data_IF_239702767758
#
_entry.id   IF_239702767758
#
_cell.length_a   1.000
_cell.length_b   1.000
_cell.length_c   1.000
_cell.angle_alpha   90.00
_cell.angle_beta   90.00
_cell.angle_gamma   90.00
#
_symmetry.space_group_name_H-M   'P 1'
#
loop_
_entity.id
_entity.type
_entity.pdbx_description
1 polymer ?
#
# COMPACT_ATOMS: atom_id res chain seq x y z
N UNK A 1 -23.92 -17.66 -76.51
CA UNK A 1 -25.01 -17.50 -76.06
C UNK A 1 -24.74 -19.08 -75.18
N UNK A 2 -24.50 -18.58 -73.99
CA UNK A 2 -23.89 -17.51 -72.51
C UNK A 2 -25.10 -17.15 -72.25
N UNK A 3 -24.71 -17.08 -71.08
CA UNK A 3 -25.10 -16.55 -69.74
C UNK A 3 -25.47 -17.65 -68.96
N UNK A 4 -25.19 -18.20 -67.77
CA UNK A 4 -24.79 -17.84 -66.38
C UNK A 4 -25.52 -18.18 -65.46
N UNK A 5 -25.00 -19.32 -64.80
CA UNK A 5 -25.92 -19.94 -62.96
C UNK A 5 -25.08 -18.76 -62.56
N UNK A 6 -25.93 -18.19 -61.44
CA UNK A 6 -25.29 -17.56 -60.37
C UNK A 6 -25.54 -18.15 -59.30
N UNK A 7 -24.52 -18.48 -58.43
CA UNK A 7 -24.05 -19.25 -57.24
C UNK A 7 -24.41 -18.14 -56.06
N UNK A 8 -25.68 -18.45 -55.50
CA UNK A 8 -25.36 -17.83 -53.95
C UNK A 8 -24.72 -17.85 -52.89
N UNK A 9 -23.73 -17.39 -52.51
CA UNK A 9 -22.52 -17.74 -51.63
C UNK A 9 -22.92 -16.82 -50.66
N UNK A 10 -24.02 -17.67 -49.73
CA UNK A 10 -23.94 -17.66 -48.59
C UNK A 10 -23.39 -17.88 -47.46
N UNK A 11 -22.69 -15.83 -46.95
CA UNK A 11 -21.82 -15.33 -46.33
C UNK A 11 -22.32 -16.20 -44.95
N UNK A 12 -22.25 -16.94 -44.43
CA UNK A 12 -21.78 -17.40 -42.93
C UNK A 12 -20.58 -16.25 -42.23
N UNK A 13 -21.11 -14.71 -41.71
CA UNK A 13 -20.83 -14.44 -40.59
C UNK A 13 -20.40 -15.03 -39.68
N UNK A 14 -19.13 -15.94 -39.46
CA UNK A 14 -18.71 -15.98 -38.00
C UNK A 14 -18.54 -14.84 -37.57
N UNK A 15 -19.54 -13.84 -36.60
CA UNK A 15 -19.59 -13.21 -35.68
C UNK A 15 -18.30 -13.47 -34.58
N UNK A 16 -17.44 -13.24 -34.19
CA UNK A 16 -16.68 -13.38 -32.85
C UNK A 16 -17.45 -12.86 -31.83
N UNK A 17 -17.77 -13.89 -30.59
CA UNK A 17 -18.36 -13.73 -29.76
C UNK A 17 -17.20 -13.18 -28.90
N UNK A 18 -16.74 -12.02 -28.76
CA UNK A 18 -16.25 -10.75 -28.25
C UNK A 18 -16.78 -11.45 -26.79
N UNK A 19 -16.48 -12.62 -25.95
CA UNK A 19 -16.53 -12.22 -24.36
C UNK A 19 -15.69 -11.83 -23.81
N UNK A 20 -16.40 -10.85 -22.98
CA UNK A 20 -15.18 -9.57 -22.20
C UNK A 20 -13.89 -10.89 -21.21
N UNK A 21 -12.63 -10.41 -21.77
CA UNK A 21 -11.69 -11.45 -21.20
C UNK A 21 -11.98 -10.96 -19.97
N UNK A 22 -12.51 -11.64 -18.53
CA UNK A 22 -12.76 -11.40 -17.25
C UNK A 22 -11.11 -11.08 -16.90
N UNK A 23 -10.30 -10.16 -16.48
CA UNK A 23 -8.86 -10.46 -16.00
C UNK A 23 -9.17 -10.65 -14.33
N UNK A 24 -8.26 -11.39 -13.73
CA UNK A 24 -8.72 -12.15 -12.03
C UNK A 24 -7.01 -11.50 -11.67
N UNK A 25 -6.76 -10.78 -10.45
CA UNK A 25 -5.97 -10.21 -10.23
C UNK A 25 -5.84 -11.17 -8.72
N UNK A 26 -4.59 -11.71 -8.46
CA UNK A 26 -4.26 -12.29 -7.08
C UNK A 26 -3.14 -11.77 -5.86
N UNK A 27 -2.99 -11.43 -4.96
CA UNK A 27 -2.48 -11.56 -4.46
C UNK A 27 -2.33 -12.62 -3.56
N UNK A 28 -0.71 -12.60 -3.10
CA UNK A 28 -0.33 -13.66 -2.46
C UNK A 28 0.66 -13.83 -1.86
N UNK A 29 0.15 -14.45 -0.24
CA UNK A 29 1.04 -13.86 1.05
C UNK A 29 1.92 -15.19 1.46
N UNK A 30 2.99 -15.61 1.56
CA UNK A 30 3.68 -16.50 1.88
C UNK A 30 4.25 -16.01 3.48
N UNK A 31 4.18 -16.99 4.18
CA UNK A 31 3.76 -16.65 6.13
C UNK A 31 4.55 -17.68 6.38
N UNK A 32 5.60 -18.06 7.35
CA UNK A 32 5.74 -19.12 7.72
C UNK A 32 5.87 -18.71 9.55
N UNK A 33 5.31 -19.60 10.84
CA UNK A 33 5.17 -18.92 12.02
C UNK A 33 6.27 -20.34 12.57
N UNK A 34 6.92 -20.81 12.12
CA UNK A 34 8.36 -21.90 12.47
C UNK A 34 9.59 -21.11 12.77
N UNK A 35 10.23 -21.13 14.19
CA UNK A 35 11.35 -20.47 14.20
C UNK A 35 12.26 -20.80 13.43
N UNK A 36 13.23 -19.84 13.38
CA UNK A 36 14.05 -19.54 12.60
C UNK A 36 15.02 -20.88 12.02
N UNK A 37 15.09 -21.46 13.10
CA UNK A 37 16.05 -22.84 12.55
C UNK A 37 15.72 -23.90 12.23
N UNK A 38 14.39 -23.60 11.83
CA UNK A 38 13.55 -24.66 10.54
C UNK A 38 12.98 -24.06 9.52
N UNK A 39 13.76 -23.38 9.14
CA UNK A 39 13.01 -22.47 7.95
C UNK A 39 13.82 -23.26 6.70
N UNK A 40 12.16 -24.00 6.02
CA UNK A 40 12.04 -24.86 4.73
C UNK A 40 10.87 -23.53 3.96
N UNK A 41 11.83 -23.86 2.93
CA UNK A 41 11.01 -22.77 1.61
C UNK A 41 9.77 -23.99 1.54
N UNK A 42 10.09 -24.94 1.13
CA UNK A 42 9.03 -25.69 1.20
C UNK A 42 7.52 -25.41 1.63
N UNK A 43 7.87 -25.46 3.11
CA UNK A 43 6.70 -25.14 3.97
C UNK A 43 6.13 -23.71 3.78
N UNK A 44 6.58 -23.12 4.18
CA UNK A 44 6.35 -21.17 3.81
C UNK A 44 5.80 -21.07 2.19
N UNK A 45 5.93 -21.99 0.94
CA UNK A 45 5.14 -22.32 0.05
C UNK A 45 3.63 -22.68 0.58
N UNK A 46 3.95 -23.66 0.91
CA UNK A 46 2.47 -24.58 1.36
C UNK A 46 1.60 -23.53 2.05
N UNK A 47 2.14 -22.58 3.25
CA UNK A 47 1.43 -21.81 3.88
C UNK A 47 1.50 -20.38 3.04
N UNK A 48 1.05 -20.68 1.79
CA UNK A 48 0.29 -19.43 1.05
C UNK A 48 -1.06 -18.82 1.20
N UNK A 49 -1.06 -17.70 1.52
CA UNK A 49 -2.75 -17.16 1.60
C UNK A 49 -3.10 -16.70 0.04
N UNK A 50 -3.75 -16.66 -0.51
CA UNK A 50 -4.51 -16.12 -1.57
C UNK A 50 -5.33 -15.36 -1.43
N UNK A 51 -5.48 -14.25 -2.34
CA UNK A 51 -6.66 -13.42 -2.10
C UNK A 51 -6.94 -13.17 -3.45
N UNK A 52 -8.37 -12.81 -3.71
CA UNK A 52 -8.92 -12.34 -5.10
C UNK A 52 -8.98 -11.02 -4.92
N UNK A 53 -8.10 -10.02 -5.95
CA UNK A 53 -8.15 -8.89 -5.84
C UNK A 53 -9.16 -8.17 -7.05
N UNK A 54 -10.11 -7.13 -6.81
CA UNK A 54 -10.91 -6.29 -8.13
C UNK A 54 -10.19 -5.13 -8.80
N UNK A 55 -8.69 -5.32 -8.09
CA UNK A 55 -8.14 -4.07 -8.64
C UNK A 55 -6.89 -4.29 -9.14
N UNK A 56 -6.16 -3.72 -10.09
CA UNK A 56 -4.97 -4.03 -10.60
C UNK A 56 -4.13 -3.68 -9.70
N UNK A 57 -3.03 -4.04 -9.36
CA UNK A 57 -2.34 -3.83 -7.80
C UNK A 57 -0.42 -2.69 -8.32
N UNK A 58 -0.48 -2.07 -7.68
CA UNK A 58 0.49 -1.07 -8.40
C UNK A 58 1.82 -0.79 -7.59
N UNK A 59 1.99 -0.99 -5.99
CA UNK A 59 2.55 -1.03 -4.85
C UNK A 59 2.18 -1.60 -4.20
N UNK A 60 3.19 -2.54 -3.52
CA UNK A 60 3.31 -2.83 -2.16
C UNK A 60 3.94 -2.77 -1.07
N UNK A 61 3.51 -2.33 0.08
CA UNK A 61 4.28 -1.52 0.77
C UNK A 61 4.35 -2.72 2.09
N UNK A 62 4.98 -2.82 2.75
CA UNK A 62 4.89 -3.02 4.37
C UNK A 62 5.56 -2.11 5.33
N UNK A 63 5.00 -2.10 6.69
CA UNK A 63 5.18 -0.96 7.85
C UNK A 63 4.82 -1.52 9.68
N UNK A 64 5.21 -0.69 10.52
CA UNK A 64 4.46 -0.85 11.72
C UNK A 64 3.46 -0.30 11.68
N UNK A 65 2.58 -0.86 11.99
CA UNK A 65 1.40 -0.19 12.70
C UNK A 65 0.95 -0.01 14.72
N UNK A 66 1.53 1.02 14.90
CA UNK A 66 0.87 0.99 16.43
C UNK A 66 -0.38 1.14 16.57
N UNK A 67 -0.71 0.17 17.17
CA UNK A 67 -2.12 -0.12 17.36
C UNK A 67 -2.81 0.64 19.41
N UNK A 68 -2.19 1.76 19.69
CA UNK A 68 -2.39 2.26 21.19
C UNK A 68 -1.41 3.18 21.44
N UNK A 69 -1.86 4.00 22.35
CA UNK A 69 -0.82 5.54 22.25
C UNK A 69 0.17 5.18 22.93
N UNK A 70 0.29 3.99 23.33
CA UNK A 70 1.67 3.84 24.14
C UNK A 70 2.71 3.26 23.57
N UNK A 71 2.90 2.64 22.31
CA UNK A 71 3.42 3.00 21.45
C UNK A 71 4.33 1.39 21.50
N UNK A 72 4.07 0.79 22.59
CA UNK A 72 4.19 -0.62 23.00
C UNK A 72 3.66 -1.93 22.48
N UNK A 73 2.57 -1.29 21.81
CA UNK A 73 1.90 -2.88 20.58
C UNK A 73 1.77 -2.41 19.40
N UNK A 74 2.57 -2.93 18.56
CA UNK A 74 3.16 -2.77 17.12
C UNK A 74 2.34 -3.80 16.52
N UNK A 75 2.22 -3.96 15.14
CA UNK A 75 1.86 -5.30 14.18
C UNK A 75 2.48 -4.63 13.04
N UNK A 76 2.91 -5.53 12.06
CA UNK A 76 3.64 -5.31 10.88
C UNK A 76 2.09 -5.76 9.65
N UNK A 77 2.13 -4.79 8.98
CA UNK A 77 0.80 -4.38 8.10
C UNK A 77 1.37 -4.38 6.37
N UNK A 78 0.67 -5.40 5.50
CA UNK A 78 0.98 -4.90 4.27
C UNK A 78 0.10 -3.87 3.67
N UNK A 79 0.31 -2.93 2.73
CA UNK A 79 -0.20 -1.81 1.95
C UNK A 79 -0.20 -1.95 0.68
N UNK A 80 -1.11 -1.98 -0.17
CA UNK A 80 -1.26 -2.33 -1.78
C UNK A 80 -1.98 -1.53 -2.12
N UNK A 81 -1.37 -0.52 -2.77
CA UNK A 81 -2.00 0.36 -3.59
C UNK A 81 -2.99 -0.33 -4.73
N UNK A 82 -4.15 0.23 -5.11
CA UNK A 82 -4.65 -0.41 -6.93
C UNK A 82 -4.77 0.79 -7.96
N UNK A 83 -5.56 -0.02 -8.67
CA UNK A 83 -6.05 1.23 -9.96
C UNK A 83 -7.58 1.93 -9.49
N UNK A 84 -7.96 1.52 -8.69
CA UNK A 84 -9.18 2.31 -7.54
C UNK A 84 -9.11 3.30 -7.12
N UNK A 85 -7.61 3.58 -7.06
CA UNK A 85 -7.04 5.41 -6.27
C UNK A 85 -7.29 5.08 -4.56
N UNK A 86 -7.13 3.45 -4.04
CA UNK A 86 -7.29 3.03 -3.15
C UNK A 86 -6.35 2.42 -2.44
N UNK A 87 -5.61 2.75 -1.37
CA UNK A 87 -4.41 1.71 -0.23
C UNK A 87 -5.19 0.78 -0.03
N UNK A 88 -5.22 -0.45 0.16
CA UNK A 88 -5.24 -1.59 1.20
C UNK A 88 -4.78 -2.17 1.73
N UNK A 89 -5.19 -2.19 3.05
CA UNK A 89 -3.91 -2.58 4.37
C UNK A 89 -4.50 -4.49 4.75
N UNK A 90 -3.69 -4.96 4.60
CA UNK A 90 -3.63 -6.40 5.28
C UNK A 90 -2.75 -6.40 6.31
N UNK A 91 -3.56 -7.34 7.40
CA UNK A 91 -3.13 -7.10 8.56
C UNK A 91 -3.53 -8.84 8.73
N UNK A 92 -2.14 -9.29 9.94
CA UNK A 92 -2.47 -10.58 10.59
C UNK A 92 -3.27 -11.08 11.23
N UNK A 93 -4.16 -11.62 11.62
CA UNK A 93 -4.74 -12.45 12.63
C UNK A 93 -3.97 -13.60 13.05
N UNK A 94 -3.12 -13.21 14.27
CA UNK A 94 -2.09 -14.07 15.05
C UNK A 94 -2.98 -15.32 15.75
N UNK A 95 -4.34 -15.83 15.99
CA UNK A 95 -4.98 -16.07 16.40
C UNK A 95 -5.26 -17.18 15.78
N UNK A 96 -5.67 -16.90 14.13
CA UNK A 96 -6.19 -17.59 13.27
C UNK A 96 -5.53 -18.25 12.04
N UNK A 97 -3.87 -17.38 12.26
CA UNK A 97 -2.43 -17.91 11.39
C UNK A 97 -2.80 -17.51 10.17
N UNK A 98 -3.34 -16.45 9.74
CA UNK A 98 -4.29 -16.05 8.88
C UNK A 98 -3.94 -14.49 8.37
N UNK A 99 -4.07 -14.02 6.81
CA UNK A 99 -4.08 -12.35 6.69
C UNK A 99 -5.41 -12.36 6.59
N UNK A 100 -5.71 -10.99 6.81
CA UNK A 100 -7.34 -10.34 6.37
C UNK A 100 -7.14 -8.46 5.57
N UNK A 101 -7.97 -8.44 4.90
CA UNK A 101 -8.41 -7.20 4.63
C UNK A 101 -8.43 -5.84 5.82
N UNK A 102 -8.19 -5.37 6.33
CA UNK A 102 -9.03 -4.48 6.95
C UNK A 102 -9.93 -3.22 6.44
N UNK A 103 -11.12 -3.50 6.80
CA UNK A 103 -12.21 -3.06 6.41
C UNK A 103 -11.96 -1.00 6.79
N UNK A 104 -11.54 -0.91 8.00
CA UNK A 104 -11.53 0.30 8.52
C UNK A 104 -10.44 0.93 8.60
N UNK A 105 -9.47 0.71 7.23
CA UNK A 105 -8.31 1.48 6.92
C UNK A 105 -8.46 3.16 7.10
N UNK A 106 -8.97 3.92 7.43
CA UNK A 106 -9.14 5.31 7.61
C UNK A 106 -8.89 5.32 8.96
N UNK A 107 -8.96 4.08 10.26
CA UNK A 107 -8.54 4.48 11.59
C UNK A 107 -7.31 4.35 11.59
N UNK A 108 -6.52 3.55 10.65
CA UNK A 108 -5.11 3.44 11.06
C UNK A 108 -4.09 3.94 10.16
N UNK A 109 -4.56 4.40 9.07
CA UNK A 109 -4.26 5.26 7.39
C UNK A 109 -4.67 6.19 7.32
N UNK A 110 -5.23 7.47 8.01
CA UNK A 110 -6.23 8.09 7.50
C UNK A 110 -5.58 8.65 6.07
N UNK A 111 -3.84 8.91 5.81
CA UNK A 111 -3.62 9.89 5.17
C UNK A 111 -3.27 9.16 3.81
N UNK A 112 -4.01 7.76 3.69
CA UNK A 112 -3.87 7.38 2.71
C UNK A 112 -5.69 7.00 1.83
N UNK A 113 -5.96 7.90 2.93
CA UNK A 113 -7.81 7.35 2.47
C UNK A 113 -7.91 9.04 1.21
N UNK A 114 -8.72 8.69 0.22
CA UNK A 114 -9.42 9.88 -0.57
C UNK A 114 -8.61 10.38 -1.26
N UNK A 115 -7.49 9.17 -1.81
CA UNK A 115 -6.43 9.78 -2.71
C UNK A 115 -7.35 10.29 -4.33
N UNK A 116 -6.26 11.68 -5.03
CA UNK A 116 -6.70 12.17 -6.14
C UNK A 116 -6.62 11.13 -6.82
N UNK A 117 -5.73 10.31 -7.05
CA UNK A 117 -5.57 9.28 -8.32
C UNK A 117 -4.67 7.89 -7.96
N UNK A 118 -4.51 7.06 -9.09
CA UNK A 118 -3.57 6.16 -8.38
C UNK A 118 -1.99 5.98 -7.77
N UNK A 119 -2.02 5.45 -6.97
CA UNK A 119 -0.54 5.50 -5.98
C UNK A 119 0.25 4.55 -6.73
N UNK A 120 1.53 5.38 -7.13
CA UNK A 120 2.54 4.68 -7.53
C UNK A 120 3.47 4.27 -6.57
N UNK A 121 3.69 5.22 -5.45
CA UNK A 121 4.64 5.04 -4.31
C UNK A 121 4.27 5.15 -3.38
N UNK A 122 4.43 4.68 -2.50
CA UNK A 122 4.33 4.90 -1.21
C UNK A 122 5.78 4.89 -0.25
N UNK A 123 5.75 5.56 0.48
CA UNK A 123 6.97 5.57 1.68
C UNK A 123 6.89 6.14 3.13
N UNK A 124 6.93 5.18 3.95
CA UNK A 124 6.47 5.41 5.39
C UNK A 124 7.37 5.58 6.45
N UNK A 125 7.66 6.35 7.25
CA UNK A 125 8.28 6.08 8.40
C UNK A 125 7.94 6.41 9.55
N UNK A 126 8.10 6.08 10.59
CA UNK A 126 7.93 6.06 12.31
C UNK A 126 8.84 6.65 13.05
N UNK A 127 9.11 7.88 13.23
CA UNK A 127 9.90 8.76 13.70
C UNK A 127 9.15 8.69 15.46
N UNK A 128 10.38 8.34 16.08
CA UNK A 128 10.25 8.96 17.75
C UNK A 128 10.75 10.46 17.91
N UNK A 129 9.68 11.06 18.41
CA UNK A 129 9.95 12.67 19.07
C UNK A 129 9.82 11.94 20.34
N UNK A 130 9.68 13.54 21.15
CA UNK A 130 9.96 14.00 22.67
C UNK A 130 8.20 13.63 22.79
N UNK A 131 7.37 13.92 22.20
CA UNK A 131 5.45 13.89 22.29
C UNK A 131 5.62 12.53 21.79
N UNK A 132 6.15 11.35 21.41
CA UNK A 132 5.66 10.38 21.05
C UNK A 132 6.00 9.81 19.73
N UNK A 133 6.06 8.92 19.22
CA UNK A 133 5.94 8.56 17.63
C UNK A 133 4.82 8.70 16.56
N UNK A 134 5.27 9.87 15.72
CA UNK A 134 4.81 10.22 14.82
C UNK A 134 5.16 9.59 13.34
N UNK A 135 4.41 8.98 12.48
CA UNK A 135 4.07 8.38 11.55
C UNK A 135 4.07 9.31 9.96
N UNK A 136 5.20 9.71 9.37
CA UNK A 136 5.28 10.61 8.19
C UNK A 136 5.30 9.58 6.95
N UNK A 137 4.43 10.26 6.11
CA UNK A 137 4.22 9.43 4.91
C UNK A 137 4.22 9.66 3.88
N UNK A 138 5.14 9.46 2.77
CA UNK A 138 4.87 10.35 1.21
C UNK A 138 4.22 9.20 0.55
N UNK A 139 3.72 10.09 -0.53
CA UNK A 139 3.29 9.15 -1.54
C UNK A 139 3.29 9.99 -3.08
N UNK A 140 3.55 9.09 -3.86
CA UNK A 140 3.47 9.46 -5.19
C UNK A 140 2.44 8.80 -6.19
N UNK A 141 1.86 10.17 -6.79
CA UNK A 141 0.46 9.76 -7.82
C UNK A 141 0.87 9.92 -9.00
N UNK A 142 0.13 8.79 -10.11
CA UNK A 142 0.22 9.06 -11.24
C UNK A 142 -0.10 10.36 -11.81
N UNK A 143 -1.05 11.09 -11.02
CA UNK A 143 -1.72 12.19 -11.93
C UNK A 143 -0.65 13.75 -11.56
N UNK A 144 1.05 13.54 -10.91
CA UNK A 144 2.05 13.84 -10.79
C UNK A 144 2.14 14.76 -9.62
N UNK A 145 0.81 14.31 -8.60
CA UNK A 145 0.98 15.01 -7.32
C UNK A 145 1.88 14.06 -6.02
N UNK A 146 2.70 14.39 -5.64
CA UNK A 146 3.64 14.21 -4.23
C UNK A 146 2.50 14.53 -3.18
N UNK A 147 2.12 13.91 -2.41
CA UNK A 147 1.59 14.01 -1.35
C UNK A 147 3.17 14.02 0.04
N UNK A 148 2.51 14.32 1.23
CA UNK A 148 3.39 14.43 2.46
C UNK A 148 2.59 15.16 3.63
N UNK A 149 2.37 13.85 4.27
CA UNK A 149 1.96 14.00 5.62
C UNK A 149 2.38 13.27 7.10
N UNK A 150 2.35 13.87 7.70
CA UNK A 150 2.25 13.41 9.45
C UNK A 150 0.84 13.11 9.71
N UNK A 151 1.33 11.93 10.81
CA UNK A 151 0.21 11.25 11.00
C UNK A 151 0.42 11.21 12.98
N UNK A 152 -0.54 11.08 13.86
CA UNK A 152 -0.08 10.94 15.15
C UNK A 152 -0.98 10.39 15.74
N UNK A 153 -0.72 9.44 16.83
CA UNK A 153 -2.01 8.78 17.86
C UNK A 153 -2.56 10.05 18.76
N UNK A 154 -4.03 10.22 18.16
CA UNK A 154 -4.93 10.61 19.42
C UNK A 154 -5.16 10.16 20.29
N UNK A 155 -5.01 10.72 21.70
CA UNK A 155 -5.51 9.53 23.05
C UNK A 155 -6.87 9.94 23.21
N UNK A 156 -7.48 11.31 22.63
CA UNK A 156 -8.31 11.33 23.08
C UNK A 156 -10.11 10.46 22.25
N UNK A 157 -9.27 10.13 20.96
CA UNK A 157 -10.07 9.78 20.34
C UNK A 157 -9.80 8.20 19.77
N UNK A 158 -8.81 7.88 20.24
CA UNK A 158 -8.07 6.22 20.10
C UNK A 158 -7.87 5.75 18.48
N UNK A 159 -7.48 6.75 17.83
CA UNK A 159 -7.17 6.83 16.27
C UNK A 159 -5.67 7.65 15.87
N UNK A 160 -5.53 7.11 14.82
CA UNK A 160 -4.40 8.03 14.21
C UNK A 160 -5.35 9.21 13.71
N UNK A 161 -4.66 10.06 13.40
CA UNK A 161 -5.36 11.65 13.06
C UNK A 161 -4.06 12.07 12.43
N UNK A 162 -4.54 12.92 11.22
CA UNK A 162 -3.36 13.75 10.15
C UNK A 162 -3.20 14.94 10.54
N UNK A 163 -2.11 14.84 10.96
CA UNK A 163 -1.50 16.91 11.86
C UNK A 163 -1.03 17.41 11.10
N UNK A 164 -0.25 17.16 9.99
CA UNK A 164 0.21 17.67 8.62
C UNK A 164 0.00 17.43 7.22
N UNK A 165 -0.37 17.73 6.05
CA UNK A 165 -0.50 17.32 4.81
C UNK A 165 0.33 18.62 3.98
N UNK A 166 0.92 18.32 3.24
CA UNK A 166 1.65 19.27 2.11
C UNK A 166 1.43 18.48 0.39
N UNK A 167 0.96 18.65 -0.20
CA UNK A 167 0.97 18.35 -1.90
C UNK A 167 1.53 19.33 -2.47
N UNK A 168 2.24 18.93 -3.30
CA UNK A 168 2.97 19.75 -4.82
C UNK A 168 2.69 18.82 -5.78
N UNK A 169 2.54 19.78 -6.90
CA UNK A 169 2.29 18.70 -8.14
C UNK A 169 3.47 18.79 -9.57
N UNK A 170 3.53 17.93 -9.78
CA UNK A 170 4.91 17.78 -11.08
C UNK A 170 4.12 17.34 -12.17
N UNK A 171 4.69 17.75 -13.66
CA UNK A 171 4.35 17.80 -14.96
C UNK A 171 3.91 16.10 -15.30
N UNK A 172 4.13 15.01 -14.73
CA UNK A 172 3.52 14.07 -15.35
C UNK A 172 3.81 13.18 -13.89
N UNK A 173 3.83 11.48 -13.85
CA UNK A 173 3.40 10.55 -13.24
C UNK A 173 4.27 10.67 -11.96
N UNK A 174 4.59 10.50 -10.97
CA UNK A 174 5.59 10.52 -9.88
C UNK A 174 5.71 8.78 -9.36
N UNK A 175 6.59 8.00 -10.07
CA UNK A 175 7.18 6.57 -9.72
C UNK A 175 7.83 6.15 -8.93
N UNK A 176 8.11 7.36 -8.13
CA UNK A 176 9.06 6.97 -6.91
C UNK A 176 8.82 8.35 -5.99
N UNK A 177 9.20 8.03 -4.54
CA UNK A 177 9.31 9.34 -3.20
C UNK A 177 9.92 8.78 -2.05
N UNK A 178 11.02 9.36 -1.61
CA UNK A 178 11.71 8.28 -0.90
C UNK A 178 11.44 9.67 0.50
N UNK A 179 11.53 9.03 1.77
CA UNK A 179 11.79 9.59 3.10
C UNK A 179 13.54 9.19 3.33
N UNK A 180 13.87 10.12 3.63
CA UNK A 180 15.19 10.16 4.09
C UNK A 180 15.56 10.74 5.73
N UNK A 181 16.47 9.72 6.29
CA UNK A 181 16.28 10.50 7.90
C UNK A 181 18.12 11.40 7.69
N UNK A 182 18.18 12.04 8.33
CA UNK A 182 19.09 13.54 8.23
C UNK A 182 20.05 12.85 9.03
N UNK A 183 21.12 12.27 9.23
CA UNK A 183 22.03 11.96 10.37
C UNK A 183 22.93 12.97 10.81
N UNK A 184 22.71 13.96 10.35
CA UNK A 184 23.54 15.65 10.58
C UNK A 184 22.56 16.35 11.64
N UNK A 185 21.46 16.04 12.38
CA UNK A 185 20.49 16.77 12.88
C UNK A 185 20.69 16.48 14.42
N UNK A 186 21.35 15.07 14.36
CA UNK A 186 21.15 14.34 16.09
C UNK A 186 22.81 14.96 16.21
N UNK A 187 24.10 14.77 15.26
CA UNK A 187 25.40 15.76 15.78
C UNK A 187 25.05 17.41 15.97
N UNK A 188 24.30 18.18 15.28
CA UNK A 188 23.85 19.53 15.76
C UNK A 188 23.63 19.41 17.45
N UNK A 189 22.02 18.39 17.96
CA UNK A 189 21.54 18.64 18.94
C UNK A 189 22.67 18.19 19.98
N UNK A 190 23.52 17.27 19.88
CA UNK A 190 24.46 17.21 21.04
C UNK A 190 25.31 17.95 21.05
N UNK A 191 26.12 19.13 19.92
CA UNK A 191 27.10 19.73 20.06
C UNK A 191 26.00 21.32 20.99
N UNK A 192 24.93 21.41 20.69
CA UNK A 192 23.88 22.41 21.40
C UNK A 192 24.07 22.47 22.99
N UNK A 193 23.92 20.74 23.01
CA UNK A 193 23.76 20.19 24.61
C UNK A 193 25.43 20.47 25.34
N UNK A 194 26.72 20.21 24.83
CA UNK A 194 28.05 20.51 24.62
C UNK A 194 27.85 22.42 25.00
N UNK A 195 27.48 23.01 24.57
CA UNK A 195 28.01 24.36 24.56
C UNK A 195 27.33 25.28 25.85
N UNK A 196 26.39 24.65 26.26
CA UNK A 196 25.20 24.91 28.17
C UNK A 196 25.71 24.25 28.52
N UNK A 197 26.59 23.50 29.10
CA UNK A 197 27.61 23.47 30.30
C UNK A 197 29.02 23.84 30.11
#
# INVERSE_FOLDING_TARGET
KDETEVDDKGNGADTPTDKPVIEHYYFNIYASLVTPQDFDLNTIAQDCQTFEIEFVPYHLYHTDLYLDHTMNYREQVWVLSGSDCSAHIYREDKEKQCFYEESAAVQYFPELCELSAIVMWIDIRNVDTADGVKRVTAVGLESGVVQLSVVEFDVDTDKHVVTGLWRYDYDGPVLSCRLFTDQSASVLRDNEFKRKL
#
